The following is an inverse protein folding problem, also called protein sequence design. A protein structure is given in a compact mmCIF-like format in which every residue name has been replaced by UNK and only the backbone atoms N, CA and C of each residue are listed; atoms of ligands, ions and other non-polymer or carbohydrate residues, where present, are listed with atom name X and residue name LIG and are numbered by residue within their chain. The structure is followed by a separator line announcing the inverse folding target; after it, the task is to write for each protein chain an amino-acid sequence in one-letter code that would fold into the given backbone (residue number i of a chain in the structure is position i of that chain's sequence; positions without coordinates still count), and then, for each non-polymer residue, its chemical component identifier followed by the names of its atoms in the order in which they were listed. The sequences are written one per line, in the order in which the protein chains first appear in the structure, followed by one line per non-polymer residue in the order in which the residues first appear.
data_IF_102655896767
#
_entry.id   IF_102655896767
#
_cell.length_a   1.000
_cell.length_b   1.000
_cell.length_c   1.000
_cell.angle_alpha   90.00
_cell.angle_beta   90.00
_cell.angle_gamma   90.00
#
_symmetry.space_group_name_H-M   'P 1'
#
loop_
_entity.id
_entity.type
_entity.pdbx_description
1 polymer ?
#
# COMPACT_ATOMS: atom_id res chain seq x y z
N UNK A 1 13.40 -4.76 -23.08
CA UNK A 1 12.64 -4.00 -22.13
C UNK A 1 11.12 -3.80 -22.32
N UNK A 2 10.45 -3.77 -22.99
CA UNK A 2 8.92 -4.28 -23.38
C UNK A 2 8.42 -5.69 -22.64
N UNK A 3 8.90 -6.90 -23.45
CA UNK A 3 8.56 -7.64 -22.87
C UNK A 3 9.13 -8.05 -21.21
N UNK A 4 9.98 -7.13 -20.47
CA UNK A 4 10.10 -7.29 -19.08
C UNK A 4 9.11 -6.31 -18.54
N UNK A 5 8.87 -5.15 -18.80
CA UNK A 5 7.53 -4.91 -18.50
C UNK A 5 6.47 -5.52 -18.26
N UNK A 6 5.72 -6.20 -19.40
CA UNK A 6 4.71 -7.01 -19.84
C UNK A 6 4.93 -8.59 -18.79
N UNK A 7 5.98 -8.61 -18.53
CA UNK A 7 6.25 -9.91 -17.70
C UNK A 7 5.71 -9.50 -16.21
N UNK A 8 5.86 -8.02 -15.87
CA UNK A 8 5.90 -8.10 -14.37
C UNK A 8 4.60 -6.98 -13.87
N UNK A 9 4.11 -6.78 -14.89
CA UNK A 9 2.43 -6.32 -15.17
C UNK A 9 1.72 -7.84 -15.18
N UNK A 10 2.08 -8.70 -15.74
CA UNK A 10 1.15 -9.88 -15.60
C UNK A 10 1.90 -10.60 -14.11
N UNK A 11 2.96 -10.27 -13.43
CA UNK A 11 3.23 -10.82 -12.67
C UNK A 11 1.53 -10.52 -11.60
N UNK A 12 1.38 -9.20 -11.35
CA UNK A 12 0.22 -8.62 -10.58
C UNK A 12 -1.28 -9.84 -11.19
N UNK A 13 -0.99 -9.73 -12.32
CA UNK A 13 -2.66 -10.48 -13.06
C UNK A 13 -2.82 -11.75 -12.56
N UNK A 14 -1.23 -12.40 -11.98
CA UNK A 14 -1.23 -14.05 -11.68
C UNK A 14 -1.23 -13.84 -10.06
N UNK A 15 -1.12 -13.06 -9.25
CA UNK A 15 -1.57 -12.62 -8.33
C UNK A 15 -2.78 -12.38 -7.99
N UNK A 16 -3.82 -11.66 -9.21
CA UNK A 16 -4.52 -11.98 -8.57
C UNK A 16 -5.59 -13.00 -9.22
N UNK A 17 -5.15 -14.02 -9.93
CA UNK A 17 -5.64 -15.55 -10.31
C UNK A 17 -5.55 -16.18 -9.03
N UNK A 18 -4.47 -15.84 -8.37
CA UNK A 18 -4.97 -16.48 -6.74
C UNK A 18 -6.46 -16.36 -5.95
N UNK A 19 -6.98 -15.53 -6.44
CA UNK A 19 -7.96 -15.06 -6.02
C UNK A 19 -9.64 -16.96 -6.54
N UNK A 20 -8.73 -17.34 -7.63
CA UNK A 20 -9.94 -18.29 -8.30
C UNK A 20 -9.44 -19.17 -7.58
N UNK A 21 -8.00 -19.57 -7.12
CA UNK A 21 -7.46 -20.94 -6.89
C UNK A 21 -7.24 -21.12 -4.80
N UNK A 22 -7.61 -19.81 -4.76
CA UNK A 22 -7.43 -19.73 -2.86
C UNK A 22 -8.29 -18.63 -2.46
N UNK A 23 -9.37 -18.11 -2.54
CA UNK A 23 -10.08 -17.04 -2.52
C UNK A 23 -10.74 -17.31 -0.99
N UNK A 24 -10.14 -18.13 -0.09
CA UNK A 24 -10.31 -17.82 1.36
C UNK A 24 -8.64 -17.15 2.36
N UNK A 25 -7.75 -17.51 1.37
CA UNK A 25 -6.00 -17.22 1.79
C UNK A 25 -6.63 -14.87 1.16
N UNK A 26 -7.09 -15.01 0.38
CA UNK A 26 -6.78 -13.34 0.08
C UNK A 26 -8.06 -12.77 0.64
N UNK A 27 -9.14 -13.28 0.72
CA UNK A 27 -10.38 -13.15 1.56
C UNK A 27 -9.63 -12.56 3.35
N UNK A 28 -8.93 -13.15 3.99
CA UNK A 28 -7.91 -12.99 5.27
C UNK A 28 -7.27 -11.86 4.78
N UNK A 29 -6.82 -11.11 4.17
CA UNK A 29 -5.91 -9.69 3.61
C UNK A 29 -7.34 -8.65 3.57
N UNK A 30 -8.25 -8.96 3.18
CA UNK A 30 -9.29 -7.86 3.45
C UNK A 30 -9.79 -7.64 4.99
N UNK A 31 -9.71 -8.78 6.03
CA UNK A 31 -9.59 -8.85 6.98
C UNK A 31 -9.69 -7.55 8.06
N UNK A 32 -8.24 -6.74 7.75
CA UNK A 32 -8.02 -5.71 8.46
C UNK A 32 -8.45 -4.38 8.14
N UNK A 33 -8.96 -4.15 6.74
CA UNK A 33 -9.67 -3.31 6.48
C UNK A 33 -11.02 -3.30 6.50
N UNK A 34 -11.76 -4.38 6.71
CA UNK A 34 -13.36 -4.73 7.30
C UNK A 34 -13.32 -4.46 8.99
N UNK A 35 -12.47 -4.96 9.55
CA UNK A 35 -12.40 -4.69 10.93
C UNK A 35 -12.01 -3.05 11.08
N UNK A 36 -11.20 -2.44 10.33
CA UNK A 36 -11.08 -0.61 10.73
C UNK A 36 -12.43 -0.51 10.17
N UNK A 37 -13.07 -0.49 9.20
CA UNK A 37 -14.03 0.10 8.60
C UNK A 37 -15.21 -0.11 9.34
N UNK A 38 -15.63 -1.47 9.56
CA UNK A 38 -16.79 -1.48 10.68
C UNK A 38 -16.46 -0.41 12.46
N UNK A 39 -15.26 -0.65 12.66
CA UNK A 39 -14.57 0.00 14.03
C UNK A 39 -15.22 2.00 13.69
N UNK A 40 -14.96 2.06 12.34
CA UNK A 40 -15.05 3.62 12.10
C UNK A 40 -16.71 3.83 11.88
N UNK A 41 -17.53 3.07 10.90
CA UNK A 41 -18.47 2.92 10.87
C UNK A 41 -19.76 3.05 12.24
N UNK A 42 -19.15 2.60 13.87
CA UNK A 42 -19.51 2.22 14.80
C UNK A 42 -19.36 3.56 14.97
N UNK A 43 -18.51 4.15 14.91
CA UNK A 43 -17.85 6.01 15.43
C UNK A 43 -18.96 6.99 14.82
N UNK A 44 -19.04 6.66 13.39
CA UNK A 44 -19.50 7.60 12.45
C UNK A 44 -20.79 7.53 11.99
N UNK A 45 -21.81 6.54 12.51
CA UNK A 45 -23.06 6.36 12.65
C UNK A 45 -23.92 7.04 13.51
N UNK A 46 -23.36 6.72 15.06
CA UNK A 46 -23.50 7.29 15.77
C UNK A 46 -23.68 8.90 15.68
N UNK A 47 -22.62 9.40 15.51
CA UNK A 47 -22.13 10.86 15.27
C UNK A 47 -22.88 11.24 14.63
N UNK A 48 -23.44 10.93 13.41
CA UNK A 48 -24.42 11.31 12.27
C UNK A 48 -26.19 11.25 12.87
N UNK A 49 -26.72 10.62 13.74
CA UNK A 49 -27.93 10.67 14.22
C UNK A 49 -27.29 11.36 15.36
N UNK A 50 -26.40 11.73 16.33
CA UNK A 50 -26.35 12.89 17.14
C UNK A 50 -25.71 14.49 16.48
N UNK A 51 -26.05 14.64 15.35
CA UNK A 51 -25.32 15.93 14.98
C UNK A 51 -26.67 17.07 15.43
N UNK A 52 -27.87 16.72 14.92
CA UNK A 52 -28.73 17.73 15.78
C UNK A 52 -28.69 18.10 17.62
N UNK A 53 -28.34 17.49 17.80
CA UNK A 53 -28.12 17.34 19.37
C UNK A 53 -26.45 18.24 19.54
N UNK A 54 -25.43 17.46 19.02
CA UNK A 54 -24.10 18.53 19.28
C UNK A 54 -24.12 19.87 18.53
N UNK A 55 -25.11 20.01 17.33
CA UNK A 55 -24.73 21.77 16.88
C UNK A 55 -25.87 22.45 17.35
N UNK A 56 -26.58 21.93 18.43
CA UNK A 56 -27.50 22.58 19.15
C UNK A 56 -26.77 23.00 20.45
N UNK A 57 -26.15 21.94 21.10
CA UNK A 57 -25.34 22.33 22.30
C UNK A 57 -24.12 22.88 21.84
N UNK A 58 -23.32 23.68 20.42
CA UNK A 58 -22.58 24.05 20.34
C UNK A 58 -23.08 25.50 19.98
N UNK A 59 -23.93 25.76 19.38
CA UNK A 59 -25.24 27.34 19.22
C UNK A 59 -25.96 27.36 20.26
N UNK A 60 -25.61 27.33 21.58
CA UNK A 60 -26.82 28.13 22.37
C UNK A 60 -26.87 29.87 22.15
N UNK A 61 -26.16 30.24 21.94
CA UNK A 61 -26.32 31.75 21.09
C UNK A 61 -27.38 32.12 20.08
N UNK A 62 -27.98 30.71 19.39
CA UNK A 62 -29.07 30.44 18.09
C UNK A 62 -30.36 30.26 18.60
N UNK A 63 -30.68 29.95 19.97
CA UNK A 63 -31.94 29.79 20.55
C UNK A 63 -32.75 30.74 20.50
N UNK A 64 -32.63 31.96 20.48
CA UNK A 64 -33.24 32.82 19.83
C UNK A 64 -33.86 33.37 18.71
N UNK A 65 -32.99 32.57 17.68
CA UNK A 65 -33.56 33.38 16.45
C UNK A 65 -34.42 32.76 15.54
N UNK A 66 -34.83 33.42 14.65
CA UNK A 66 -35.61 32.89 13.84
C UNK A 66 -35.64 31.78 13.22
N UNK A 67 -36.42 30.41 13.19
CA UNK A 67 -36.44 29.07 13.25
C UNK A 67 -35.54 28.73 11.88
N UNK A 68 -36.04 28.92 11.04
CA UNK A 68 -35.33 28.91 9.76
C UNK A 68 -34.07 29.30 9.53
N UNK A 69 -33.03 30.43 9.79
CA UNK A 69 -31.89 30.57 10.09
C UNK A 69 -30.95 29.84 11.28
N UNK A 70 -31.67 29.69 12.31
CA UNK A 70 -31.74 28.81 13.46
C UNK A 70 -31.28 27.36 12.31
N UNK A 71 -32.26 26.54 12.08
CA UNK A 71 -32.14 25.47 11.69
C UNK A 71 -30.99 25.34 10.20
N UNK A 72 -30.80 26.61 9.77
CA UNK A 72 -30.40 26.19 8.53
C UNK A 72 -28.54 26.28 8.71
N UNK A 73 -28.23 27.24 10.16
CA UNK A 73 -26.93 27.44 10.63
C UNK A 73 -26.76 25.93 11.39
N UNK A 74 -27.67 25.11 11.85
CA UNK A 74 -27.49 24.28 12.55
C UNK A 74 -26.78 22.95 11.19
N UNK A 75 -27.69 22.58 10.95
CA UNK A 75 -27.84 21.93 9.26
C UNK A 75 -26.24 22.13 8.47
N UNK A 76 -25.91 23.37 7.96
CA UNK A 76 -24.15 23.99 7.61
C UNK A 76 -23.43 23.24 8.70
N UNK A 77 -23.21 23.47 10.34
CA UNK A 77 -22.14 23.16 11.48
C UNK A 77 -22.35 21.70 10.80
N UNK A 78 -23.55 20.56 11.52
CA UNK A 78 -23.77 19.55 11.31
C UNK A 78 -22.87 18.72 9.79
N UNK A 79 -22.80 19.54 8.85
CA UNK A 79 -22.42 19.15 7.25
C UNK A 79 -20.92 19.07 7.85
N UNK A 80 -20.50 20.14 8.19
CA UNK A 80 -18.63 20.52 8.51
C UNK A 80 -18.45 19.92 9.50
N UNK A 81 -19.03 19.68 10.74
CA UNK A 81 -18.36 18.44 11.56
C UNK A 81 -18.52 16.81 11.07
N UNK A 82 -19.54 16.60 10.19
CA UNK A 82 -19.77 15.23 9.61
C UNK A 82 -18.43 15.10 8.63
N UNK A 83 -18.27 16.04 7.44
CA UNK A 83 -17.71 16.01 6.45
C UNK A 83 -15.57 15.86 6.99
N UNK A 84 -15.61 16.15 8.31
CA UNK A 84 -14.59 16.84 9.21
C UNK A 84 -14.22 15.61 9.83
N UNK A 85 -14.99 14.81 10.52
CA UNK A 85 -15.07 13.59 10.75
C UNK A 85 -14.89 12.66 10.17
N UNK A 86 -15.30 12.70 8.70
CA UNK A 86 -15.11 11.40 7.64
C UNK A 86 -13.81 11.65 7.30
N UNK A 87 -12.89 12.47 7.41
CA UNK A 87 -11.68 12.75 6.39
C UNK A 87 -10.63 12.74 7.58
N UNK A 88 -11.09 12.87 8.71
CA UNK A 88 -10.60 12.57 10.05
C UNK A 88 -10.38 10.43 10.23
N UNK A 89 -11.59 10.31 9.98
CA UNK A 89 -11.73 8.71 9.87
C UNK A 89 -11.27 7.94 8.60
N UNK A 90 -10.37 8.42 7.77
CA UNK A 90 -9.44 8.62 6.46
C UNK A 90 -8.35 8.10 6.97
N UNK A 91 -8.06 8.67 7.79
CA UNK A 91 -6.35 9.08 8.27
C UNK A 91 -6.15 7.62 9.51
N UNK A 92 -7.34 7.73 10.20
CA UNK A 92 -7.23 6.60 11.46
C UNK A 92 -8.09 5.13 10.63
N UNK A 93 -8.41 5.15 9.50
CA UNK A 93 -8.56 4.03 9.21
C UNK A 93 -7.28 3.26 8.37
N UNK A 94 -6.79 4.70 7.93
CA UNK A 94 -5.03 4.03 7.09
C UNK A 94 -4.37 3.29 8.57
N UNK A 95 -4.26 4.31 9.43
CA UNK A 95 -3.85 3.75 10.95
C UNK A 95 -3.99 1.88 11.59
N UNK A 96 -5.27 2.09 11.32
CA UNK A 96 -5.82 1.06 12.29
C UNK A 96 -5.85 -0.40 11.14
N UNK A 97 -5.75 -0.35 9.99
CA UNK A 97 -5.47 -1.47 9.04
C UNK A 97 -4.20 -1.59 8.92
N UNK A 98 -3.20 -0.48 9.00
CA UNK A 98 -1.74 -0.80 8.92
C UNK A 98 -1.55 -1.76 10.09
N UNK A 99 -2.01 -1.02 11.20
CA UNK A 99 -1.53 -1.81 12.98
C UNK A 99 -2.08 -3.42 12.68
N UNK A 100 -3.22 -3.52 12.24
CA UNK A 100 -3.80 -4.77 12.68
C UNK A 100 -3.25 -5.58 11.15
N UNK A 101 -2.86 -5.43 9.91
CA UNK A 101 -2.37 -5.91 9.06
C UNK A 101 -1.55 -7.01 8.65
N UNK A 102 -0.41 -6.63 9.42
CA UNK A 102 0.91 -7.01 9.33
C UNK A 102 0.43 -9.04 9.54
N UNK A 103 0.09 -9.62 10.45
CA UNK A 103 -0.34 -10.97 11.09
C UNK A 103 -1.13 -11.36 9.75
N UNK A 104 -2.06 -11.11 8.77
CA UNK A 104 -2.85 -11.76 7.76
C UNK A 104 -1.91 -11.48 6.51
N UNK A 105 -0.95 -10.55 6.43
CA UNK A 105 0.02 -10.15 5.19
C UNK A 105 0.52 -11.07 5.55
N UNK A 106 1.61 -11.42 6.51
CA UNK A 106 2.39 -13.00 6.25
C UNK A 106 1.63 -13.91 6.29
N UNK A 107 0.55 -14.20 6.51
CA UNK A 107 -0.27 -15.55 6.69
C UNK A 107 -0.47 -15.84 4.96
N UNK A 108 -0.60 -15.01 4.04
CA UNK A 108 -0.94 -14.71 2.17
C UNK A 108 1.01 -14.89 1.88
N UNK A 109 1.65 -14.05 2.51
CA UNK A 109 2.99 -14.30 2.11
C UNK A 109 3.60 -16.07 1.88
N UNK A 110 3.03 -16.46 3.35
CA UNK A 110 3.66 -17.87 3.57
C UNK A 110 3.24 -18.73 2.42
N UNK A 111 2.10 -18.93 2.45
CA UNK A 111 0.88 -19.88 1.93
C UNK A 111 1.45 -19.49 0.25
N UNK A 112 1.53 -18.38 -0.51
CA UNK A 112 2.20 -18.21 -1.61
C UNK A 112 4.03 -19.25 -1.65
N UNK A 113 4.20 -18.22 -0.83
CA UNK A 113 5.60 -19.31 -0.74
C UNK A 113 5.86 -20.78 -1.04
N UNK A 114 5.09 -21.37 0.25
CA UNK A 114 4.72 -22.98 0.20
C UNK A 114 4.13 -23.62 -1.06
N UNK A 115 3.00 -22.43 -1.88
CA UNK A 115 2.73 -23.45 -3.25
C UNK A 115 3.65 -22.99 -4.64
N UNK A 116 4.50 -22.47 -4.04
CA UNK A 116 5.67 -22.55 -5.29
C UNK A 116 7.03 -23.21 -4.88
N UNK A 117 6.83 -24.18 -3.68
CA UNK A 117 8.37 -24.45 -3.28
C UNK A 117 9.60 -23.88 -2.11
N UNK A 118 9.19 -22.92 -1.71
CA UNK A 118 9.85 -22.27 -0.93
C UNK A 118 9.93 -23.06 -0.10
N UNK A 119 11.11 -22.92 0.81
CA UNK A 119 11.84 -23.08 2.22
C UNK A 119 10.91 -22.06 3.43
N UNK A 120 10.36 -22.29 4.68
CA UNK A 120 10.04 -21.45 5.73
C UNK A 120 11.22 -20.43 6.05
N UNK A 121 10.51 -19.52 6.12
CA UNK A 121 11.84 -18.31 6.45
C UNK A 121 12.11 -17.87 7.69
N UNK A 122 13.41 -17.78 8.38
CA UNK A 122 14.20 -17.33 9.73
C UNK A 122 14.57 -15.83 9.87
N UNK A 123 14.24 -15.36 8.95
CA UNK A 123 15.25 -13.65 9.11
C UNK A 123 14.63 -12.70 10.03
N UNK A 124 15.48 -12.62 10.86
CA UNK A 124 15.20 -11.57 11.34
C UNK A 124 16.07 -9.87 11.43
N UNK A 125 14.80 -9.37 11.03
CA UNK A 125 15.50 -7.81 10.14
C UNK A 125 16.37 -7.02 11.55
N UNK A 126 17.15 -6.59 11.76
CA UNK A 126 17.47 -5.90 12.72
C UNK A 126 16.41 -4.51 12.74
N UNK A 127 15.70 -4.10 14.06
CA UNK A 127 14.82 -2.86 14.60
C UNK A 127 15.30 -2.08 13.59
N UNK A 128 16.94 -1.41 13.86
CA UNK A 128 17.05 -0.09 13.60
C UNK A 128 17.14 0.35 11.88
N UNK A 129 17.42 -1.04 11.02
CA UNK A 129 17.83 -0.89 9.76
C UNK A 129 16.09 -0.47 8.82
N UNK A 130 15.27 -1.56 9.93
CA UNK A 130 13.30 -0.98 9.64
C UNK A 130 13.11 0.50 9.62
N UNK A 131 13.78 1.20 10.63
CA UNK A 131 13.52 2.56 11.12
C UNK A 131 14.12 3.44 9.78
N UNK A 132 15.17 3.17 9.48
CA UNK A 132 16.23 4.02 8.46
C UNK A 132 15.47 3.69 7.22
N UNK A 133 14.95 2.64 6.60
CA UNK A 133 14.36 2.21 5.62
C UNK A 133 13.61 2.54 5.21
N UNK A 134 12.38 2.65 6.57
CA UNK A 134 11.04 3.63 6.78
C UNK A 134 10.80 4.84 6.56
N UNK A 135 11.94 5.55 7.31
CA UNK A 135 11.75 6.96 6.64
C UNK A 135 12.87 7.56 5.57
N UNK A 136 13.42 6.36 5.03
CA UNK A 136 13.66 6.76 3.76
C UNK A 136 12.36 6.79 2.78
N UNK A 137 11.69 5.55 2.65
CA UNK A 137 10.67 5.34 1.32
C UNK A 137 9.26 6.43 2.26
N UNK A 138 9.34 7.22 2.94
CA UNK A 138 8.95 8.50 3.79
C UNK A 138 8.77 10.16 2.82
N UNK A 139 10.70 9.70 2.91
CA UNK A 139 10.61 11.09 2.08
C UNK A 139 10.93 10.78 0.79
N UNK A 140 11.14 9.38 0.25
CA UNK A 140 11.09 9.28 -1.10
C UNK A 140 9.72 9.71 -1.99
N UNK A 141 8.77 9.23 -1.00
CA UNK A 141 6.91 9.49 -1.29
C UNK A 141 6.92 10.98 -1.24
N UNK A 142 7.25 11.65 0.19
CA UNK A 142 7.08 13.11 -0.29
C UNK A 142 8.27 13.91 -1.33
N UNK A 143 9.00 13.22 -1.72
CA UNK A 143 9.44 13.88 -2.55
C UNK A 143 9.28 13.55 -4.11
N UNK A 144 8.39 12.40 -4.09
CA UNK A 144 7.49 11.81 -5.62
C UNK A 144 6.10 12.76 -5.30
N UNK A 145 5.44 12.98 -4.48
CA UNK A 145 4.68 13.98 -4.19
C UNK A 145 4.65 15.31 -4.47
N UNK A 146 5.84 15.75 -4.08
CA UNK A 146 6.08 16.93 -4.40
C UNK A 146 6.52 17.35 -6.02
N UNK A 147 7.25 16.53 -6.63
CA UNK A 147 7.56 16.30 -8.17
C UNK A 147 5.91 16.70 -8.76
N UNK A 148 5.63 15.54 -8.71
CA UNK A 148 3.80 15.57 -8.69
C UNK A 148 2.72 16.65 -9.07
N UNK A 149 3.18 17.36 -7.78
CA UNK A 149 2.30 18.92 -7.43
C UNK A 149 2.87 19.92 -8.25
N UNK A 150 4.34 19.89 -8.56
CA UNK A 150 4.89 20.68 -8.78
C UNK A 150 4.62 20.93 -10.88
N UNK A 151 4.88 19.69 -11.11
CA UNK A 151 4.42 19.10 -12.76
C UNK A 151 2.92 19.59 -13.08
N UNK A 152 2.14 19.31 -11.90
CA UNK A 152 0.43 19.50 -11.95
C UNK A 152 0.25 21.05 -12.23
N UNK A 153 1.16 22.42 -11.99
CA UNK A 153 0.96 23.05 -12.23
C UNK A 153 1.40 23.85 -13.53
N UNK A 154 1.81 23.24 -14.31
CA UNK A 154 2.28 23.63 -15.87
C UNK A 154 0.97 23.73 -16.50
N UNK A 155 0.49 24.43 -17.41
CA UNK A 155 -0.94 24.69 -17.77
C UNK A 155 -0.56 23.81 -19.26
N UNK A 156 -1.92 23.05 -19.08
CA UNK A 156 -2.38 22.08 -20.13
C UNK A 156 -2.16 20.64 -20.31
N UNK A 157 -0.35 20.69 -19.68
CA UNK A 157 -0.12 19.27 -19.83
C UNK A 157 0.19 19.21 -18.18
N UNK A 158 0.05 19.66 -17.57
CA UNK A 158 0.77 19.46 -16.19
C UNK A 158 0.25 18.62 -15.23
N UNK A 159 -1.13 18.40 -15.38
CA UNK A 159 -2.02 17.05 -15.13
C UNK A 159 -2.29 15.87 -15.35
N UNK A 160 -1.84 16.04 -16.59
CA UNK A 160 -0.96 14.22 -17.52
C UNK A 160 -0.11 14.06 -17.10
N UNK A 161 1.21 15.30 -17.17
CA UNK A 161 2.43 14.61 -16.60
C UNK A 161 2.41 14.43 -15.66
N UNK A 162 1.79 15.29 -14.50
CA UNK A 162 1.88 14.44 -13.07
C UNK A 162 0.99 13.52 -13.00
N UNK A 163 0.14 12.82 -13.55
CA UNK A 163 -0.32 11.33 -13.07
C UNK A 163 0.33 10.53 -13.69
N UNK A 164 0.98 10.58 -14.90
CA UNK A 164 1.60 9.63 -15.91
C UNK A 164 2.98 9.53 -14.97
N UNK A 165 3.85 10.20 -14.24
CA UNK A 165 5.15 10.63 -13.36
C UNK A 165 5.05 9.48 -12.01
N UNK A 166 3.49 10.51 -11.51
CA UNK A 166 3.16 9.87 -10.40
C UNK A 166 2.76 8.51 -10.93
N UNK A 167 2.43 7.81 -11.65
CA UNK A 167 2.16 6.57 -11.38
C UNK A 167 3.37 5.94 -11.91
N UNK A 168 4.06 6.45 -12.70
CA UNK A 168 5.16 5.51 -12.77
C UNK A 168 6.36 5.82 -11.58
N UNK A 169 5.96 6.98 -10.92
CA UNK A 169 7.38 6.89 -9.19
C UNK A 169 6.86 6.26 -8.06
N UNK A 170 5.17 6.45 -8.08
CA UNK A 170 4.65 5.74 -6.88
C UNK A 170 4.75 4.41 -7.33
N UNK A 171 3.97 4.19 -8.34
CA UNK A 171 4.19 2.34 -8.66
C UNK A 171 5.73 1.72 -8.43
N UNK A 172 6.84 2.57 -8.61
CA UNK A 172 7.92 1.66 -8.76
C UNK A 172 8.40 1.72 -7.06
N UNK A 173 7.76 2.77 -6.28
CA UNK A 173 8.02 2.61 -5.19
C UNK A 173 7.57 1.51 -4.65
N UNK A 174 6.45 1.64 -4.61
CA UNK A 174 5.39 0.51 -4.36
C UNK A 174 5.28 -0.97 -3.99
N UNK A 175 6.25 -1.16 -5.73
CA UNK A 175 6.80 -1.90 -6.20
C UNK A 175 8.44 -2.83 -5.05
N UNK A 176 9.26 -1.64 -5.14
CA UNK A 176 9.86 -2.05 -4.16
C UNK A 176 9.57 -2.13 -2.92
N UNK A 177 8.81 -1.35 -1.86
CA UNK A 177 8.20 -1.84 -0.71
C UNK A 177 7.70 -3.32 -0.49
N UNK A 178 6.74 -3.73 -1.10
CA UNK A 178 6.21 -5.19 -1.48
C UNK A 178 6.89 -5.66 -2.26
N UNK A 179 8.42 -5.94 -2.26
CA UNK A 179 8.95 -7.27 -3.14
C UNK A 179 10.31 -7.08 -1.65
N UNK A 180 10.31 -5.96 -0.78
CA UNK A 180 11.38 -5.77 -0.13
C UNK A 180 10.76 -7.13 1.15
N UNK A 181 9.62 -6.93 1.65
CA UNK A 181 9.19 -8.11 2.79
C UNK A 181 9.96 -9.62 2.07
N UNK A 182 9.21 -9.88 0.81
CA UNK A 182 9.33 -10.87 0.03
C UNK A 182 10.72 -11.44 0.23
N UNK A 183 11.95 -10.39 0.00
CA UNK A 183 13.40 -10.44 0.13
C UNK A 183 14.01 -10.63 1.96
N UNK A 184 13.28 -9.86 2.36
CA UNK A 184 13.72 -9.89 4.25
C UNK A 184 13.01 -10.90 4.61
N UNK A 185 11.89 -12.11 3.87
CA UNK A 185 11.86 -13.24 4.45
C UNK A 185 12.92 -14.05 4.06
N UNK A 186 13.47 -14.11 2.81
CA UNK A 186 14.61 -14.47 2.06
C UNK A 186 15.80 -13.95 2.83
N UNK A 187 15.94 -13.63 3.79
CA UNK A 187 17.41 -13.25 4.30
C UNK A 187 18.07 -12.40 3.22
N UNK A 188 17.90 -12.20 2.38
CA UNK A 188 19.13 -11.42 1.31
C UNK A 188 19.16 -9.71 1.92
N UNK A 189 20.76 -9.46 1.96
CA UNK A 189 21.34 -8.72 1.95
C UNK A 189 20.55 -7.13 1.22
N UNK A 190 21.00 -5.80 1.74
CA UNK A 190 20.44 -4.94 1.27
C UNK A 190 21.04 -4.71 -0.15
N UNK A 191 22.78 -4.96 -0.25
CA UNK A 191 23.57 -4.78 -1.43
C UNK A 191 22.68 -5.85 -2.73
N UNK A 192 22.31 -7.07 -2.16
CA UNK A 192 21.45 -8.14 -3.19
C UNK A 192 20.54 -7.68 -3.71
N UNK A 193 19.82 -6.83 -2.50
CA UNK A 193 18.48 -6.78 -3.16
C UNK A 193 18.45 -5.22 -4.42
N UNK A 194 19.24 -4.53 -3.88
CA UNK A 194 19.57 -3.62 -5.20
C UNK A 194 19.93 -4.11 -6.38
N UNK A 195 20.80 -5.21 -6.39
CA UNK A 195 21.55 -5.71 -7.81
C UNK A 195 20.42 -6.90 -7.96
N UNK A 196 19.40 -6.58 -7.61
CA UNK A 196 18.17 -7.67 -7.87
C UNK A 196 17.45 -7.06 -8.98
N UNK A 197 16.93 -5.60 -7.77
CA UNK A 197 15.80 -4.74 -8.40
C UNK A 197 16.34 -4.00 -9.90
N UNK A 198 17.55 -3.86 -9.54
CA UNK A 198 18.17 -2.84 -10.61
C UNK A 198 18.49 -4.05 -12.29
N UNK A 199 18.92 -5.35 -12.02
CA UNK A 199 18.86 -5.99 -13.09
C UNK A 199 17.16 -6.38 -13.46
N UNK A 200 16.35 -6.30 -12.92
CA UNK A 200 14.62 -6.58 -12.84
C UNK A 200 14.20 -4.91 -12.88
N UNK A 201 14.80 -3.84 -13.16
CA UNK A 201 14.37 -2.26 -13.94
C UNK A 201 13.00 -2.61 -13.76
N UNK A 202 12.75 -3.09 -15.41
CA UNK A 202 11.81 -2.56 -16.09
C UNK A 202 10.72 -3.12 -15.97
N UNK A 203 10.53 -4.88 -15.30
CA UNK A 203 9.85 -6.09 -14.51
C UNK A 203 9.41 -5.62 -13.10
N UNK A 204 9.89 -4.51 -12.42
CA UNK A 204 9.66 -4.20 -11.36
C UNK A 204 9.00 -3.25 -11.56
N UNK A 205 9.30 -2.17 -12.20
CA UNK A 205 8.20 -1.18 -12.98
C UNK A 205 6.81 -1.60 -13.34
N UNK A 206 7.00 -2.81 -14.29
CA UNK A 206 5.68 -2.98 -15.02
C UNK A 206 4.59 -3.97 -13.96
N UNK A 207 4.67 -4.55 -12.65
CA UNK A 207 4.34 -4.60 -11.32
C UNK A 207 3.66 -3.45 -10.94
N UNK A 208 4.97 -2.93 -10.26
CA UNK A 208 4.15 -1.36 -9.94
C UNK A 208 3.10 -0.55 -10.27
N UNK A 209 3.28 0.06 -11.44
CA UNK A 209 2.74 -0.12 -12.02
C UNK A 209 1.32 0.09 -12.56
N UNK A 210 1.26 -1.51 -12.46
CA UNK A 210 -0.62 -2.25 -12.63
C UNK A 210 -0.92 -2.45 -11.65
N UNK A 211 0.22 -2.23 -10.21
CA UNK A 211 -0.68 -2.18 -8.74
C UNK A 211 -0.77 -1.01 -8.48
N UNK A 212 -0.41 0.46 -8.67
CA UNK A 212 -0.71 1.86 -8.56
C UNK A 212 -2.17 2.05 -9.52
N UNK A 213 -2.15 1.47 -10.67
CA UNK A 213 -3.40 1.69 -11.26
C UNK A 213 -4.27 0.92 -10.52
N UNK A 214 -4.55 -0.50 -10.61
CA UNK A 214 -5.64 -0.91 -9.31
C UNK A 214 -5.82 0.25 -8.60
N UNK A 215 -4.67 0.45 -7.45
CA UNK A 215 -5.19 1.47 -6.35
C UNK A 215 -5.87 2.74 -6.55
N UNK A 216 -5.68 3.39 -8.19
CA UNK A 216 -6.51 4.50 -8.05
C UNK A 216 -8.00 4.58 -7.91
N UNK A 217 -8.49 3.20 -8.57
CA UNK A 217 -9.76 2.88 -8.37
C UNK A 217 -10.51 2.94 -7.18
N UNK A 218 -11.44 3.12 -6.94
CA UNK A 218 -12.11 3.35 -5.40
C UNK A 218 -12.29 2.02 -4.74
N UNK A 219 -11.70 1.75 -3.52
CA UNK A 219 -12.05 -0.04 -3.12
C UNK A 219 -11.07 -0.71 -3.78
N UNK A 220 -10.14 -0.18 -5.31
CA UNK A 220 -9.08 -0.94 -5.26
C UNK A 220 -7.89 -1.33 -4.89
N UNK A 221 -7.67 -0.36 -3.85
CA UNK A 221 -6.30 -0.46 -3.13
C UNK A 221 -6.50 -1.57 -1.75
N UNK A 222 -7.68 -1.83 -1.97
CA UNK A 222 -8.34 -2.95 -0.60
C UNK A 222 -8.26 -4.18 -1.20
N UNK A 223 -8.65 -4.16 -2.17
CA UNK A 223 -8.87 -6.03 -2.92
C UNK A 223 -7.66 -5.88 -3.50
N UNK A 224 -6.91 -5.34 -4.40
CA UNK A 224 -5.78 -5.00 -4.57
C UNK A 224 -4.58 -5.54 -3.87
N UNK A 225 -4.72 -5.44 -2.98
CA UNK A 225 -3.31 -5.00 -1.74
C UNK A 225 -2.91 -6.76 -1.46
N UNK A 226 -4.15 -8.08 -0.84
CA UNK A 226 -4.05 -9.55 -0.90
C UNK A 226 -2.78 -9.80 -1.99
N UNK A 227 -3.62 -9.14 -3.82
CA UNK A 227 -3.24 -9.90 -4.72
C UNK A 227 -1.88 -9.40 -5.10
N UNK A 228 -1.58 -8.28 -4.53
CA UNK A 228 -0.15 -7.57 -4.74
C UNK A 228 0.54 -8.14 -3.76
N UNK A 229 0.29 -8.50 -2.48
CA UNK A 229 1.33 -9.18 -1.81
C UNK A 229 1.79 -10.76 -2.32
N UNK A 230 0.93 -11.29 -3.11
CA UNK A 230 1.18 -12.41 -3.74
C UNK A 230 1.86 -12.22 -4.84
N UNK A 231 1.51 -11.38 -5.68
CA UNK A 231 2.07 -10.82 -6.78
C UNK A 231 3.60 -10.49 -6.84
N UNK A 232 3.70 -9.64 -5.28
CA UNK A 232 5.26 -9.07 -5.13
C UNK A 232 5.93 -10.60 -4.43
N UNK A 233 5.70 -11.12 -4.08
CA UNK A 233 6.15 -12.72 -3.67
C UNK A 233 6.71 -13.15 -5.36
N UNK A 234 5.30 -13.91 -5.43
CA UNK A 234 6.30 -14.18 -6.95
C UNK A 234 7.28 -13.38 -7.87
N UNK A 235 7.26 -12.57 -8.06
CA UNK A 235 8.15 -11.53 -8.63
C UNK A 235 9.71 -11.66 -7.75
N UNK A 236 9.45 -11.47 -6.70
CA UNK A 236 10.54 -11.12 -5.79
C UNK A 236 11.42 -13.00 -6.24
N UNK A 237 10.86 -13.73 -6.27
CA UNK A 237 10.90 -15.52 -6.78
C UNK A 237 11.80 -15.36 -7.66
N UNK A 238 10.79 -14.54 -9.17
CA UNK A 238 11.42 -14.56 -10.12
C UNK A 238 12.68 -13.70 -10.60
N UNK A 239 12.36 -12.83 -9.78
CA UNK A 239 14.27 -11.59 -9.93
C UNK A 239 15.35 -12.82 -9.35
N UNK A 240 15.10 -13.19 -8.18
CA UNK A 240 16.17 -14.16 -7.49
C UNK A 240 16.58 -15.57 -8.48
N UNK A 241 15.23 -16.46 -8.60
CA UNK A 241 15.74 -17.61 -9.86
C UNK A 241 16.41 -17.30 -11.09
N UNK A 242 16.41 -16.36 -11.63
CA UNK A 242 16.93 -15.75 -12.89
C UNK A 242 18.56 -15.40 -12.37
N UNK A 243 18.77 -15.02 -11.68
CA UNK A 243 20.06 -14.03 -10.91
C UNK A 243 20.98 -15.29 -10.33
N UNK A 244 20.04 -16.31 -10.01
CA UNK A 244 20.53 -17.88 -9.85
C UNK A 244 21.13 -18.44 -11.47
N UNK A 245 21.04 -18.26 -12.41
CA UNK A 245 20.57 -18.88 -13.83
C UNK A 245 22.26 -18.31 -14.17
N UNK A 246 21.64 -16.68 -14.03
CA UNK A 246 22.86 -16.22 -14.73
C UNK A 246 24.48 -15.79 -14.14
N UNK A 247 24.15 -16.42 -12.92
CA UNK A 247 25.64 -16.86 -12.34
C UNK A 247 26.01 -15.59 -11.37
N UNK A 248 25.17 -14.32 -11.34
CA UNK A 248 25.73 -13.28 -10.81
C UNK A 248 25.43 -13.12 -9.51
N UNK A 249 24.89 -13.87 -8.45
CA UNK A 249 24.85 -13.84 -7.59
C UNK A 249 25.63 -14.95 -6.42
N UNK A 250 26.22 -14.31 -5.64
CA UNK A 250 27.47 -15.15 -4.38
C UNK A 250 25.91 -14.34 -3.16
N UNK A 251 24.88 -15.29 -2.98
CA UNK A 251 23.83 -14.69 -2.45
C UNK A 251 23.56 -15.22 -0.86
N UNK A 252 25.34 -15.54 -0.62
CA UNK A 252 25.30 -15.84 0.94
C UNK A 252 26.68 -15.56 1.15
N UNK A 253 26.85 -14.37 2.14
CA UNK A 253 27.76 -14.05 1.80
C UNK A 253 28.84 -14.70 3.04
N UNK A 254 28.91 -16.00 3.02
CA UNK A 254 30.48 -16.70 3.44
C UNK A 254 31.79 -16.53 2.86
N UNK A 255 32.40 -15.59 3.51
CA UNK A 255 33.18 -15.07 3.79
C UNK A 255 33.56 -16.49 4.57
N UNK A 256 34.39 -17.32 3.54
CA UNK A 256 35.18 -18.54 3.82
C UNK A 256 36.48 -17.79 4.76
N UNK A 257 36.50 -17.05 6.14
CA UNK A 257 37.80 -17.18 6.31
C UNK A 257 38.17 -18.39 7.26
N UNK A 258 39.07 -19.34 6.09
CA UNK A 258 40.21 -19.92 6.51
C UNK A 258 41.23 -19.27 6.37
N UNK A 259 42.00 -19.20 7.49
CA UNK A 259 43.70 -18.74 7.61
C UNK A 259 43.82 -19.72 8.74
#
# INVERSE_FOLDING_TARGET
MIREFAAGFGTLVRGFGLWRTHPRLLALGLIPAAISFLVLAAALIPLGFSLGGITAWLTPFADGWISGWRDALRIALGIVVFIAAAVLSGLVFTALTLTIGDPFYQRIWREVERSLGGEEPTGETGFWSTVGEGLRLILLGALVALLTLVLGFIPFVGGVLATVVGVLLSGRLLARELTGRAFDARGLDHDARLRLLGAGRARVLGFGVATQLCFMVPLGAVITMPAAVAGSTMLARALTDRAVVDGSADLTGEGTTHA
#
